data_IF_281825397198
#
_entry.id   IF_281825397198
#
_cell.length_a   1.000
_cell.length_b   1.000
_cell.length_c   1.000
_cell.angle_alpha   90.00
_cell.angle_beta   90.00
_cell.angle_gamma   90.00
#
_symmetry.space_group_name_H-M   'P 1'
#
loop_
_entity.id
_entity.type
_entity.pdbx_description
1 polymer ?
#
# COMPACT_ATOMS: atom_id res chain seq x y z
N UNK A 1 -23.55 -12.53 27.65
CA UNK A 1 -22.83 -11.68 27.28
C UNK A 1 -22.55 -12.08 25.75
N UNK A 2 -22.28 -10.73 24.80
CA UNK A 2 -21.87 -10.66 23.48
C UNK A 2 -20.76 -11.67 23.69
N UNK A 3 -20.37 -13.22 22.68
CA UNK A 3 -19.31 -13.57 22.33
C UNK A 3 -17.79 -12.51 22.02
N UNK A 4 -17.08 -12.74 23.11
CA UNK A 4 -15.45 -12.36 22.79
C UNK A 4 -14.94 -12.04 21.07
N UNK A 5 -15.69 -10.54 20.33
CA UNK A 5 -15.08 -10.81 18.57
C UNK A 5 -13.66 -11.27 18.62
N UNK A 6 -13.29 -12.57 17.57
CA UNK A 6 -11.87 -12.88 17.46
C UNK A 6 -11.02 -11.78 16.95
N UNK A 7 -9.58 -11.25 17.80
CA UNK A 7 -8.89 -10.35 17.39
C UNK A 7 -7.91 -11.15 16.26
N UNK A 8 -8.27 -10.11 15.01
CA UNK A 8 -7.26 -10.00 13.40
C UNK A 8 -6.27 -8.79 13.56
N UNK A 9 -5.03 -9.26 13.64
CA UNK A 9 -3.80 -8.60 13.78
C UNK A 9 -3.01 -8.59 12.07
N UNK A 10 -3.20 -7.18 11.91
CA UNK A 10 -2.46 -6.79 10.52
C UNK A 10 -1.29 -5.88 10.55
N UNK A 11 -0.18 -6.19 9.62
CA UNK A 11 1.08 -5.56 10.11
C UNK A 11 0.84 -4.12 9.38
N UNK A 12 0.25 -4.07 8.74
CA UNK A 12 -0.07 -2.51 8.02
C UNK A 12 -1.46 -2.22 8.19
N UNK A 13 -1.61 -0.78 8.23
CA UNK A 13 -2.72 -0.15 8.39
C UNK A 13 -3.43 -0.58 6.90
N UNK A 14 -3.46 -0.69 5.45
CA UNK A 14 -3.85 -0.50 4.77
C UNK A 14 -4.67 -1.99 4.55
N UNK A 15 -3.94 -3.15 4.78
CA UNK A 15 -4.30 -4.62 5.08
C UNK A 15 -5.41 -4.40 6.50
N UNK A 16 -5.17 -3.86 7.59
CA UNK A 16 -6.42 -4.13 8.27
C UNK A 16 -7.56 -2.89 7.98
N UNK A 17 -7.44 -1.93 6.59
CA UNK A 17 -8.67 -1.33 6.02
C UNK A 17 -9.46 -2.77 5.34
N UNK A 18 -8.96 -3.05 4.56
CA UNK A 18 -9.19 -4.57 3.99
C UNK A 18 -9.70 -5.42 4.74
N UNK A 19 -9.07 -5.65 6.23
CA UNK A 19 -9.87 -6.96 7.42
C UNK A 19 -11.57 -6.18 7.62
N UNK A 20 -10.97 -5.17 7.91
CA UNK A 20 -12.20 -4.53 8.39
C UNK A 20 -13.39 -4.51 7.32
N UNK A 21 -13.04 -3.84 6.03
CA UNK A 21 -13.91 -4.30 5.16
C UNK A 21 -14.69 -5.57 4.97
N UNK A 22 -14.01 -6.28 4.97
CA UNK A 22 -14.10 -8.02 4.85
C UNK A 22 -14.38 -8.77 5.79
N UNK A 23 -14.40 -8.24 7.39
CA UNK A 23 -15.21 -8.56 8.20
C UNK A 23 -16.06 -7.66 8.90
N UNK A 24 -16.27 -6.82 9.12
CA UNK A 24 -17.17 -5.69 9.43
C UNK A 24 -17.06 -6.21 11.06
N UNK A 25 -17.95 -5.78 11.49
CA UNK A 25 -18.48 -5.77 13.34
C UNK A 25 -18.11 -7.24 13.89
N UNK A 26 -17.33 -8.60 12.65
CA UNK A 26 -17.12 -9.48 13.25
C UNK A 26 -15.97 -10.48 13.80
N UNK A 27 -14.91 -8.97 13.83
CA UNK A 27 -13.75 -9.09 14.23
C UNK A 27 -13.50 -7.90 15.03
N UNK A 28 -12.63 -7.96 15.59
CA UNK A 28 -11.19 -6.93 16.21
C UNK A 28 -10.72 -6.79 15.75
N UNK A 29 -9.92 -5.77 14.94
CA UNK A 29 -9.30 -5.47 13.73
C UNK A 29 -8.35 -4.78 14.47
N UNK A 30 -6.92 -4.99 14.87
CA UNK A 30 -5.37 -3.89 15.12
C UNK A 30 -4.32 -4.40 14.21
N UNK A 31 -3.63 -3.09 14.24
CA UNK A 31 -2.71 -3.27 13.34
C UNK A 31 -1.34 -2.93 14.24
N UNK A 32 -0.58 -3.88 13.41
CA UNK A 32 0.88 -3.29 14.51
C UNK A 32 2.23 -2.01 13.62
N UNK A 33 1.97 -1.30 12.50
CA UNK A 33 2.14 -0.22 11.99
C UNK A 33 2.28 0.89 12.99
N UNK A 34 3.31 1.93 13.55
CA UNK A 34 2.89 3.09 13.93
C UNK A 34 2.46 4.06 13.06
N UNK A 35 1.92 5.18 13.00
CA UNK A 35 1.25 6.14 12.34
C UNK A 35 2.42 6.93 11.45
N UNK A 36 3.55 6.55 12.35
CA UNK A 36 4.76 7.61 11.52
C UNK A 36 5.95 6.77 11.11
N UNK A 37 5.21 5.03 10.97
CA UNK A 37 6.20 3.90 10.03
C UNK A 37 6.03 4.31 8.93
N UNK A 38 7.05 4.05 8.03
CA UNK A 38 6.88 3.34 6.49
C UNK A 38 6.16 1.89 7.19
N UNK A 39 5.67 0.98 6.01
CA UNK A 39 5.16 -0.53 6.11
C UNK A 39 6.59 -1.28 6.13
N UNK A 40 7.83 -0.17 5.16
CA UNK A 40 9.04 -1.49 5.27
C UNK A 40 9.53 -1.00 6.48
N UNK A 41 9.35 -0.25 7.72
CA UNK A 41 9.79 -0.24 8.65
C UNK A 41 9.47 -0.67 10.22
N UNK A 42 8.53 -1.78 9.94
CA UNK A 42 8.17 -2.58 11.09
C UNK A 42 9.03 -3.16 12.41
N UNK A 43 8.81 -2.73 13.39
CA UNK A 43 9.46 -3.24 14.53
C UNK A 43 8.81 -3.30 15.48
N UNK A 44 9.26 -4.99 15.66
CA UNK A 44 8.35 -5.66 16.65
C UNK A 44 8.67 -5.13 17.89
N UNK A 45 8.08 -5.08 18.80
CA UNK A 45 7.88 -4.78 20.21
C UNK A 45 7.77 -5.80 21.53
N UNK A 46 7.73 -5.85 22.17
CA UNK A 46 6.75 -7.36 23.18
C UNK A 46 5.48 -6.88 22.76
N UNK A 47 4.58 -5.96 22.79
CA UNK A 47 3.60 -6.31 22.73
C UNK A 47 2.69 -6.14 21.49
N UNK A 48 3.77 -6.29 20.39
CA UNK A 48 3.24 -6.84 19.15
C UNK A 48 3.27 -7.96 19.17
N UNK A 49 4.17 -8.65 19.85
CA UNK A 49 4.51 -10.70 19.88
C UNK A 49 3.05 -10.69 20.42
N UNK A 50 3.28 -10.10 21.82
CA UNK A 50 1.74 -10.19 22.65
C UNK A 50 0.55 -10.13 21.71
N UNK A 51 0.30 -9.53 20.99
CA UNK A 51 -0.96 -9.56 20.06
C UNK A 51 -0.74 -10.38 18.25
N UNK A 52 0.51 -10.55 17.94
CA UNK A 52 0.36 -12.09 17.05
C UNK A 52 0.08 -13.45 17.84
N UNK A 53 0.67 -13.36 18.89
CA UNK A 53 0.40 -15.07 19.49
C UNK A 53 -0.57 -14.74 19.68
N UNK A 54 -1.94 -13.89 20.73
CA UNK A 54 -3.08 -14.00 20.70
C UNK A 54 -4.80 -14.27 19.61
N UNK A 55 -3.41 -13.37 18.43
CA UNK A 55 -4.11 -13.35 17.21
C UNK A 55 -5.20 -14.60 17.05
N UNK A 56 -6.29 -14.58 16.23
CA UNK A 56 -7.18 -15.67 15.53
C UNK A 56 -6.75 -16.13 13.96
N UNK A 57 -6.21 -14.37 13.99
CA UNK A 57 -5.60 -14.81 12.58
C UNK A 57 -4.71 -13.46 12.06
N UNK A 58 -2.86 -13.55 12.05
CA UNK A 58 -2.63 -12.74 11.68
C UNK A 58 -2.25 -12.39 9.40
N UNK A 59 -2.34 -11.27 9.33
CA UNK A 59 -2.15 -11.03 8.11
C UNK A 59 -1.05 -10.49 7.86
N UNK A 60 -0.06 -10.44 6.98
CA UNK A 60 0.95 -9.84 6.91
C UNK A 60 1.51 -10.02 5.43
N UNK A 61 2.23 -8.75 4.80
CA UNK A 61 2.41 -9.01 3.55
C UNK A 61 3.28 -10.47 2.83
N UNK A 62 4.42 -10.75 3.36
CA UNK A 62 5.51 -11.59 3.12
C UNK A 62 6.93 -11.53 3.29
N UNK A 63 7.69 -12.45 3.78
CA UNK A 63 8.83 -12.90 4.25
C UNK A 63 9.62 -11.83 4.04
N UNK A 64 9.64 -12.01 2.64
CA UNK A 64 11.07 -11.04 2.01
C UNK A 64 10.62 -9.35 2.68
N UNK A 65 9.64 -8.68 2.25
CA UNK A 65 9.10 -7.75 2.85
C UNK A 65 8.58 -7.46 4.47
N UNK A 66 9.00 -8.20 5.36
CA UNK A 66 8.51 -8.25 6.75
C UNK A 66 9.59 -9.43 7.64
N UNK A 67 10.38 -9.88 7.39
CA UNK A 67 11.28 -10.76 7.81
C UNK A 67 11.29 -11.25 9.39
N UNK A 68 11.03 -10.03 10.04
CA UNK A 68 10.94 -9.85 11.17
C UNK A 68 9.29 -10.44 11.80
N UNK A 69 8.44 -10.51 10.82
CA UNK A 69 7.11 -11.00 11.20
C UNK A 69 7.39 -12.58 10.46
N UNK A 70 7.72 -12.92 9.67
CA UNK A 70 7.72 -13.90 9.29
C UNK A 70 8.76 -15.11 10.31
N UNK A 71 9.45 -14.33 11.00
CA UNK A 71 10.50 -14.99 12.18
C UNK A 71 9.46 -15.12 13.50
N UNK A 72 8.82 -14.39 13.51
CA UNK A 72 7.40 -14.23 14.68
C UNK A 72 6.30 -15.32 14.17
N UNK A 73 5.75 -15.01 13.38
CA UNK A 73 4.34 -16.57 12.96
C UNK A 73 4.95 -17.63 13.00
N UNK A 74 6.45 -17.94 12.65
CA UNK A 74 7.09 -19.41 12.25
C UNK A 74 6.81 -20.62 13.02
N UNK A 75 6.06 -20.16 14.79
CA UNK A 75 5.78 -21.00 15.41
C UNK A 75 3.93 -20.99 15.47
N UNK A 76 3.26 -20.30 14.95
CA UNK A 76 1.74 -20.43 14.97
C UNK A 76 1.69 -21.63 14.32
N UNK A 77 0.41 -21.88 14.16
CA UNK A 77 -0.23 -23.32 13.46
C UNK A 77 -0.88 -22.85 12.05
N UNK A 78 -0.89 -23.66 11.09
CA UNK A 78 -1.57 -23.53 9.79
C UNK A 78 -2.59 -23.01 10.19
N UNK A 79 -2.67 -22.11 8.82
CA UNK A 79 -4.41 -21.42 8.96
C UNK A 79 -4.53 -20.26 10.23
N UNK A 80 -3.40 -19.87 10.97
CA UNK A 80 -3.36 -18.86 11.86
C UNK A 80 -2.85 -17.76 11.35
N UNK A 81 -2.38 -17.79 9.99
CA UNK A 81 -2.00 -16.64 9.17
C UNK A 81 -2.15 -16.50 7.82
N UNK A 82 -2.31 -15.61 7.43
CA UNK A 82 -2.41 -15.15 5.73
C UNK A 82 -1.12 -14.59 5.20
N UNK A 83 -0.31 -15.02 4.61
CA UNK A 83 0.32 -14.52 3.89
C UNK A 83 0.31 -13.57 2.20
N UNK A 84 0.04 -12.41 2.27
CA UNK A 84 -0.53 -11.61 0.94
C UNK A 84 -0.23 -12.11 -0.58
N UNK A 85 1.98 -12.18 -0.25
CA UNK A 85 2.02 -12.24 -1.50
C UNK A 85 2.28 -13.80 -2.00
N UNK A 86 1.46 -14.81 -0.73
CA UNK A 86 1.04 -15.72 -1.86
C UNK A 86 0.08 -16.11 -2.26
N UNK A 87 -0.82 -15.19 -2.38
CA UNK A 87 -2.19 -15.28 -3.15
C UNK A 87 -2.21 -15.01 -4.62
N UNK A 88 -3.40 -15.69 -4.93
CA UNK A 88 -3.64 -15.51 -6.49
C UNK A 88 -3.46 -13.73 -6.74
N UNK A 89 -2.53 -13.19 -6.85
CA UNK A 89 -2.83 -11.52 -6.92
C UNK A 89 -1.89 -11.32 -8.45
N UNK A 90 -2.88 -10.17 -8.93
CA UNK A 90 -2.02 -9.50 -9.80
C UNK A 90 -0.71 -8.46 -9.39
N UNK A 91 0.10 -9.22 -10.04
CA UNK A 91 1.47 -8.71 -9.26
C UNK A 91 2.34 -8.08 -10.58
N UNK A 92 3.06 -7.05 -9.58
CA UNK A 92 3.66 -5.73 -9.59
C UNK A 92 5.27 -6.49 -9.60
N UNK A 93 6.17 -6.59 -10.40
CA UNK A 93 7.43 -6.86 -10.09
C UNK A 93 8.49 -5.79 -10.44
N UNK A 94 9.07 -5.23 -9.05
CA UNK A 94 9.88 -4.07 -9.10
C UNK A 94 11.60 -4.14 -9.04
N UNK A 95 11.83 -3.47 -9.70
CA UNK A 95 14.03 -3.61 -9.99
C UNK A 95 14.49 -2.96 -8.86
N UNK A 96 14.57 -4.19 -7.53
CA UNK A 96 15.47 -3.42 -7.32
C UNK A 96 17.14 -3.63 -7.76
N UNK A 97 17.43 -2.69 -8.37
CA UNK A 97 18.95 -2.01 -8.70
C UNK A 97 19.94 -2.23 -7.33
N UNK A 98 19.75 -2.31 -6.29
CA UNK A 98 21.05 -2.30 -5.64
C UNK A 98 21.75 -4.28 -5.14
N UNK A 99 20.55 -4.79 -5.70
CA UNK A 99 21.10 -6.21 -5.54
C UNK A 99 21.61 -7.01 -6.73
N UNK A 100 21.88 -6.21 -8.10
CA UNK A 100 21.87 -6.87 -9.06
C UNK A 100 20.49 -7.54 -10.18
N UNK A 101 19.95 -7.20 -10.90
CA UNK A 101 18.79 -8.08 -11.67
C UNK A 101 17.87 -8.94 -10.53
N UNK A 102 18.35 -8.96 -9.72
CA UNK A 102 17.02 -9.60 -8.42
C UNK A 102 15.70 -8.54 -8.56
N UNK A 103 14.18 -9.29 -9.19
CA UNK A 103 13.32 -8.70 -9.04
C UNK A 103 12.83 -9.03 -7.75
N UNK A 104 12.40 -8.17 -7.31
CA UNK A 104 11.11 -8.41 -5.75
C UNK A 104 9.89 -7.88 -6.54
N UNK A 105 9.12 -8.29 -5.60
CA UNK A 105 7.48 -8.00 -5.81
C UNK A 105 7.03 -6.75 -5.25
N UNK A 106 6.66 -6.06 -5.77
CA UNK A 106 6.11 -4.73 -5.45
C UNK A 106 5.45 -5.25 -4.54
N UNK A 107 5.86 -4.52 -3.12
CA UNK A 107 4.54 -4.93 -1.98
C UNK A 107 2.81 -3.90 -1.82
N UNK A 108 3.20 -3.04 -2.32
CA UNK A 108 1.77 -2.37 -2.21
C UNK A 108 0.62 -2.38 -2.74
N UNK A 109 0.52 -3.74 -2.95
CA UNK A 109 -0.59 -4.97 -3.64
C UNK A 109 -1.93 -4.45 -3.52
N UNK A 110 -2.61 -3.42 -2.13
CA UNK A 110 -3.61 -3.25 -1.93
C UNK A 110 -3.76 -1.77 -2.27
N UNK A 111 -3.25 -1.02 -3.41
CA UNK A 111 -3.43 -0.19 -4.50
C UNK A 111 -4.08 -0.50 -5.53
N UNK A 112 -3.77 -1.82 -5.65
CA UNK A 112 -5.01 -2.44 -6.58
C UNK A 112 -6.48 -3.30 -6.73
N UNK A 113 -7.31 -2.34 -6.73
CA UNK A 113 -8.57 -3.18 -5.79
C UNK A 113 -9.48 -4.46 -6.50
N UNK A 114 -8.40 -5.12 -7.33
CA UNK A 114 -8.50 -6.27 -7.41
C UNK A 114 -8.23 -6.99 -6.46
N UNK A 115 -6.61 -6.80 -6.29
CA UNK A 115 -6.31 -7.48 -5.67
C UNK A 115 -6.56 -7.73 -3.92
N UNK A 116 -7.03 -6.01 -3.53
CA UNK A 116 -7.87 -5.94 -2.68
C UNK A 116 -9.18 -6.88 -2.22
N UNK A 117 -9.96 -6.86 -2.85
CA UNK A 117 -10.84 -8.04 -3.37
C UNK A 117 -10.52 -9.68 -2.95
N UNK A 118 -9.27 -10.02 -3.65
CA UNK A 118 -8.97 -11.51 -3.16
C UNK A 118 -8.04 -11.54 -1.81
N UNK A 119 -7.76 -10.70 -1.43
CA UNK A 119 -7.32 -10.82 0.18
C UNK A 119 -8.63 -10.43 0.96
N UNK A 120 -9.21 -9.71 0.70
CA UNK A 120 -10.55 -10.04 1.33
C UNK A 120 -11.72 -11.07 1.47
N UNK A 121 -11.90 -11.82 0.29
CA UNK A 121 -12.34 -13.01 0.09
C UNK A 121 -11.32 -13.99 0.79
N UNK A 122 -9.84 -14.13 0.81
CA UNK A 122 -8.86 -15.30 1.16
C UNK A 122 -9.19 -14.70 2.76
N UNK A 123 -9.40 -13.59 3.38
CA UNK A 123 -10.14 -13.35 5.07
C UNK A 123 -11.36 -13.73 5.10
N UNK A 124 -12.43 -13.33 4.68
CA UNK A 124 -13.76 -13.93 4.60
C UNK A 124 -13.59 -15.83 4.77
N UNK A 125 -12.88 -16.13 3.88
CA UNK A 125 -12.74 -17.81 3.81
C UNK A 125 -12.08 -18.35 4.98
N UNK A 126 -11.32 -17.63 5.58
CA UNK A 126 -10.46 -18.08 7.02
C UNK A 126 -11.21 -18.15 8.34
N UNK A 127 -12.16 -17.24 7.94
CA UNK A 127 -13.59 -17.43 8.96
C UNK A 127 -14.61 -18.10 8.27
N UNK A 128 -15.12 -19.30 7.54
CA UNK A 128 -15.88 -19.27 7.01
C UNK A 128 -16.72 -18.66 6.63
N UNK A 129 -17.09 -17.42 6.04
CA UNK A 129 -17.93 -15.86 5.41
C UNK A 129 -17.82 -16.54 4.05
N UNK A 130 -19.15 -16.00 3.54
CA UNK A 130 -19.61 -16.01 2.20
C UNK A 130 -18.60 -15.36 1.77
N UNK A 131 -17.53 -15.45 0.25
CA UNK A 131 -16.37 -14.44 -0.24
C UNK A 131 -17.13 -13.59 -0.93
N UNK A 132 -16.76 -12.19 -0.82
CA UNK A 132 -18.02 -10.83 -1.05
C UNK A 132 -16.51 -9.94 -1.55
N UNK A 133 -16.95 -9.24 -2.40
CA UNK A 133 -15.78 -8.04 -3.07
C UNK A 133 -16.47 -6.66 -1.95
N UNK A 134 -14.94 -5.87 -1.35
CA UNK A 134 -15.21 -5.22 -0.30
C UNK A 134 -15.15 -3.65 -1.33
N UNK A 135 -14.91 -3.71 -2.78
CA UNK A 135 -15.21 -2.87 -3.73
C UNK A 135 -15.74 -3.44 -5.27
N UNK A 136 -16.48 -2.92 -5.68
CA UNK A 136 -17.51 -3.54 -6.42
C UNK A 136 -16.83 -2.93 -7.81
N UNK A 137 -17.28 -3.62 -8.93
CA UNK A 137 -16.93 -3.19 -10.54
C UNK A 137 -17.41 -2.03 -10.24
N UNK A 138 -18.21 -1.46 -10.59
CA UNK A 138 -19.50 -0.27 -11.08
C UNK A 138 -18.33 1.03 -10.37
N UNK A 139 -17.48 0.54 -8.66
CA UNK A 139 -16.89 1.77 -8.06
C UNK A 139 -15.41 1.39 -8.56
N UNK A 140 -14.66 0.34 -9.36
CA UNK A 140 -13.48 0.66 -9.84
C UNK A 140 -13.69 1.11 -10.96
N UNK A 141 -14.96 0.93 -12.33
CA UNK A 141 -14.88 1.79 -13.13
C UNK A 141 -15.31 3.25 -12.95
N UNK A 142 -15.61 3.67 -12.33
CA UNK A 142 -16.08 5.23 -11.85
C UNK A 142 -14.47 5.48 -11.17
N UNK A 143 -13.70 5.00 -10.88
CA UNK A 143 -12.49 5.40 -10.48
C UNK A 143 -11.76 5.59 -11.67
N UNK A 144 -11.85 4.57 -12.54
CA UNK A 144 -11.02 4.85 -13.95
C UNK A 144 -11.71 5.63 -14.88
N UNK A 145 -12.91 6.09 -14.96
CA UNK A 145 -13.68 7.00 -15.29
C UNK A 145 -13.25 8.69 -14.52
N UNK A 146 -13.07 8.76 -13.45
CA UNK A 146 -12.13 10.13 -12.73
C UNK A 146 -11.44 10.18 -13.19
N UNK A 147 -10.25 9.49 -13.95
CA UNK A 147 -8.74 9.38 -13.65
C UNK A 147 -8.75 9.75 -15.75
N UNK A 148 -9.76 9.49 -16.10
CA UNK A 148 -9.50 9.56 -17.64
C UNK A 148 -8.77 10.54 -18.14
N UNK A 149 -9.02 11.87 -17.31
CA UNK A 149 -8.55 13.08 -17.79
C UNK A 149 -6.87 13.48 -17.46
N UNK A 150 -5.90 12.75 -16.65
CA UNK A 150 -5.12 12.42 -16.06
C UNK A 150 -4.09 11.24 -16.39
N UNK A 151 -4.52 10.41 -17.06
CA UNK A 151 -4.14 9.34 -17.26
C UNK A 151 -2.58 9.29 -17.97
N UNK A 152 -2.29 10.33 -18.67
CA UNK A 152 -1.09 10.41 -19.56
C UNK A 152 -0.15 11.49 -18.86
N UNK A 153 -0.75 12.10 -17.79
CA UNK A 153 0.04 12.94 -17.10
C UNK A 153 1.65 12.85 -16.23
N UNK A 154 2.35 13.15 -16.51
CA UNK A 154 3.50 13.24 -15.74
C UNK A 154 3.65 13.70 -14.09
N UNK A 155 4.53 12.82 -13.43
CA UNK A 155 4.62 13.41 -11.99
C UNK A 155 6.44 12.44 -11.43
N UNK A 156 6.29 12.96 -10.51
CA UNK A 156 7.28 12.39 -9.96
C UNK A 156 6.26 11.94 -7.97
N UNK A 157 7.13 10.79 -7.85
CA UNK A 157 6.61 10.47 -6.53
C UNK A 157 7.94 9.84 -5.49
N UNK A 158 7.60 10.30 -4.02
CA UNK A 158 8.55 10.25 -3.04
C UNK A 158 9.05 8.77 -3.27
N UNK A 159 8.19 7.51 -3.41
CA UNK A 159 8.96 6.19 -3.31
C UNK A 159 8.19 5.51 -4.56
N UNK A 160 8.73 4.60 -5.16
CA UNK A 160 8.21 3.65 -6.34
C UNK A 160 7.16 2.79 -5.64
N UNK A 161 5.94 3.54 -5.45
CA UNK A 161 4.58 2.96 -5.08
C UNK A 161 3.78 2.80 -5.59
N UNK A 162 3.87 3.30 -7.09
CA UNK A 162 2.36 3.45 -7.65
C UNK A 162 1.83 1.66 -8.91
N UNK A 163 3.04 0.75 -8.78
CA UNK A 163 3.25 -0.21 -9.59
C UNK A 163 1.88 -0.53 -9.95
N UNK A 164 1.21 -1.13 -8.31
CA UNK A 164 -0.21 -1.95 -8.29
C UNK A 164 -1.43 -1.06 -8.87
N UNK A 165 -1.37 0.16 -8.81
CA UNK A 165 -1.96 1.34 -9.15
C UNK A 165 -2.10 1.60 -10.22
N UNK A 166 -1.05 1.94 -10.94
CA UNK A 166 -0.41 2.37 -12.77
C UNK A 166 -1.41 0.97 -13.13
N UNK A 167 -0.98 -0.60 -12.53
CA UNK A 167 -1.28 -1.43 -13.54
C UNK A 167 -2.80 -1.64 -12.99
N UNK A 168 -3.56 -1.12 -12.29
CA UNK A 168 -5.05 -1.19 -12.37
C UNK A 168 -5.80 -0.66 -13.12
N UNK A 169 -5.02 1.50 -13.05
CA UNK A 169 -6.07 1.90 -13.75
C UNK A 169 -5.51 2.70 -15.33
N UNK A 170 -4.17 2.08 -15.66
CA UNK A 170 -3.34 1.98 -16.34
C UNK A 170 -2.93 3.45 -16.69
N UNK A 171 -2.61 4.35 -15.58
CA UNK A 171 -2.09 5.72 -15.38
C UNK A 171 -0.75 5.82 -15.97
N UNK A 172 -0.13 6.75 -16.39
CA UNK A 172 1.45 7.00 -16.91
C UNK A 172 2.29 6.64 -15.40
N UNK A 173 3.80 5.92 -16.44
CA UNK A 173 4.16 5.55 -14.96
C UNK A 173 5.22 7.09 -14.58
N UNK A 174 5.28 7.68 -13.63
CA UNK A 174 6.11 8.84 -13.15
C UNK A 174 7.36 8.17 -12.75
N UNK A 175 8.03 9.05 -12.09
CA UNK A 175 9.69 8.57 -11.75
C UNK A 175 9.72 8.98 -10.27
N UNK A 176 10.51 8.11 -9.53
CA UNK A 176 10.20 8.37 -8.45
C UNK A 176 11.66 8.40 -7.40
N UNK A 177 11.60 9.07 -6.72
CA UNK A 177 13.06 9.39 -5.63
C UNK A 177 13.74 8.27 -5.09
N UNK A 178 12.91 7.30 -4.59
CA UNK A 178 13.30 6.27 -4.24
C UNK A 178 12.81 5.23 -4.68
N UNK A 179 13.47 4.17 -4.21
CA UNK A 179 12.78 2.53 -5.13
C UNK A 179 11.79 2.08 -3.68
N UNK A 180 10.96 1.14 -4.54
CA UNK A 180 9.73 0.73 -4.01
C UNK A 180 10.17 -0.07 -2.07
N UNK A 181 10.77 -0.51 -1.88
CA UNK A 181 11.84 -0.22 -0.42
C UNK A 181 12.22 0.66 0.17
N UNK A 182 11.89 2.03 -0.19
CA UNK A 182 12.09 3.33 0.21
C UNK A 182 13.64 3.62 0.42
N UNK A 183 14.42 3.01 -0.39
CA UNK A 183 15.76 3.27 -0.32
C UNK A 183 16.08 4.04 -1.28
N UNK A 184 17.11 4.99 -0.95
CA UNK A 184 17.77 6.23 -1.47
C UNK A 184 18.30 5.83 -3.11
N UNK A 185 17.58 6.23 -3.94
CA UNK A 185 17.92 6.30 -5.50
C UNK A 185 19.41 7.07 -5.96
N UNK A 186 20.33 6.25 -6.72
CA UNK A 186 22.44 6.78 -6.74
C UNK A 186 21.60 7.92 -7.37
N UNK A 187 22.98 8.70 -7.63
CA UNK A 187 23.71 9.79 -8.34
C UNK A 187 22.95 9.96 -10.01
N UNK A 188 23.47 8.59 -11.03
CA UNK A 188 22.43 8.57 -12.14
C UNK A 188 20.92 8.70 -11.97
N UNK A 189 20.67 8.02 -11.57
CA UNK A 189 18.85 8.06 -11.38
C UNK A 189 18.57 9.45 -10.95
N UNK A 190 18.99 10.39 -9.60
CA UNK A 190 18.86 11.53 -9.54
C UNK A 190 19.07 12.65 -10.50
N UNK A 191 19.94 11.98 -11.60
CA UNK A 191 20.19 12.99 -13.33
C UNK A 191 18.75 12.66 -14.08
N UNK A 192 18.67 11.25 -14.31
CA UNK A 192 17.58 10.81 -15.08
C UNK A 192 16.19 11.29 -14.56
N UNK A 193 16.01 11.30 -13.18
CA UNK A 193 14.86 12.06 -12.97
C UNK A 193 15.03 13.28 -13.52
N UNK A 194 15.92 14.21 -13.24
CA UNK A 194 15.30 15.87 -13.77
C UNK A 194 15.62 16.01 -15.18
N UNK A 195 16.05 15.09 -15.79
CA UNK A 195 16.02 15.12 -17.45
C UNK A 195 15.10 14.93 -17.44
N UNK A 196 13.80 13.81 -17.12
CA UNK A 196 12.22 13.74 -17.32
C UNK A 196 11.65 14.53 -16.53
N UNK A 197 11.77 15.08 -15.67
CA UNK A 197 11.23 15.82 -14.99
C UNK A 197 11.17 17.66 -16.15
N UNK A 198 12.49 17.43 -16.70
CA UNK A 198 12.09 19.15 -17.77
C UNK A 198 11.09 18.22 -19.18
N UNK A 199 11.70 17.27 -19.47
CA UNK A 199 11.54 16.40 -20.71
C UNK A 199 9.63 16.32 -21.10
N UNK A 200 9.31 15.74 -20.12
CA UNK A 200 7.59 15.17 -19.72
C UNK A 200 6.79 16.40 -18.98
N UNK A 201 7.04 17.38 -18.53
CA UNK A 201 6.12 18.46 -18.52
C UNK A 201 5.49 17.83 -17.00
N UNK A 202 6.08 17.56 -16.28
CA UNK A 202 5.97 17.20 -15.06
C UNK A 202 5.42 18.12 -14.01
N UNK A 203 4.07 18.28 -13.63
CA UNK A 203 3.28 18.41 -12.89
C UNK A 203 3.61 19.12 -11.32
N UNK A 204 3.94 18.18 -10.34
CA UNK A 204 4.14 18.26 -9.09
C UNK A 204 5.12 16.77 -8.90
N UNK A 205 5.43 17.18 -7.19
CA UNK A 205 6.04 15.71 -6.62
C UNK A 205 5.12 15.25 -5.72
N UNK A 206 4.87 14.23 -5.86
CA UNK A 206 3.77 13.41 -4.50
C UNK A 206 4.79 13.03 -3.14
N UNK A 207 4.41 13.68 -2.05
CA UNK A 207 5.06 13.51 -0.83
C UNK A 207 3.88 12.27 -0.37
N UNK A 208 4.45 11.63 0.95
CA UNK A 208 3.51 10.79 2.01
C UNK A 208 3.86 11.47 3.32
N UNK A 209 2.68 11.36 3.76
CA UNK A 209 2.96 11.85 5.40
C UNK A 209 3.56 11.14 6.20
N UNK A 210 3.68 10.08 6.23
CA UNK A 210 5.14 8.93 7.12
C UNK A 210 6.47 9.51 6.48
N UNK A 211 7.11 10.42 5.52
CA UNK A 211 8.12 10.39 5.55
C UNK A 211 8.37 11.71 5.30
N UNK A 212 9.86 12.01 5.98
CA UNK A 212 10.57 13.59 6.15
C UNK A 212 10.63 13.68 4.87
N UNK A 213 9.83 15.38 4.35
CA UNK A 213 9.45 15.29 3.20
C UNK A 213 11.17 16.34 2.14
N UNK A 214 12.21 16.49 2.86
CA UNK A 214 13.33 16.94 2.85
C UNK A 214 14.29 16.63 1.86
N UNK A 215 13.65 15.40 0.45
CA UNK A 215 14.29 14.87 -0.23
C UNK A 215 13.50 15.79 -1.58
N UNK A 216 11.82 15.13 -1.03
CA UNK A 216 10.93 15.68 -1.98
C UNK A 216 10.91 17.27 -2.03
N UNK A 217 11.46 18.12 -0.78
CA UNK A 217 11.24 19.28 -1.17
C UNK A 217 12.54 20.17 -2.03
N UNK A 218 13.57 19.33 -1.71
CA UNK A 218 14.83 19.88 -2.34
C UNK A 218 14.36 20.14 -4.12
N UNK A 219 14.41 18.49 -4.24
CA UNK A 219 13.91 18.38 -6.00
C UNK A 219 12.50 19.22 -6.54
N UNK A 220 11.13 19.31 -5.75
CA UNK A 220 10.05 20.51 -6.03
C UNK A 220 10.65 21.56 -6.14
N UNK A 221 11.63 22.26 -4.87
CA UNK A 221 11.90 23.47 -5.26
C UNK A 221 13.33 23.58 -6.35
N UNK A 222 13.92 22.85 -7.28
CA UNK A 222 15.04 23.20 -7.54
C UNK A 222 14.03 22.98 -9.23
N UNK A 223 13.05 22.60 -9.19
CA UNK A 223 12.12 22.11 -11.01
C UNK A 223 11.05 23.09 -10.41
N UNK A 224 10.94 23.78 -9.50
CA UNK A 224 10.02 24.56 -10.27
C UNK A 224 8.36 23.92 -9.54
N UNK A 225 7.91 22.77 -8.90
CA UNK A 225 7.31 21.75 -8.72
C UNK A 225 6.36 21.85 -7.59
N UNK A 226 5.25 21.79 -7.62
CA UNK A 226 4.08 21.82 -6.56
C UNK A 226 4.08 20.53 -5.72
N UNK A 227 4.75 20.77 -4.35
CA UNK A 227 4.34 19.32 -3.46
C UNK A 227 2.96 18.41 -3.67
N UNK A 228 2.50 17.55 -3.33
CA UNK A 228 1.05 17.08 -3.68
C UNK A 228 1.66 15.99 -2.13
N UNK A 229 0.32 15.78 -1.17
CA UNK A 229 0.45 14.38 -0.57
C UNK A 229 -0.37 13.27 -1.13
N UNK A 230 0.33 12.29 -0.70
CA UNK A 230 -0.43 10.83 -1.90
C UNK A 230 -0.14 10.32 -0.88
N UNK A 231 -1.33 9.65 0.04
CA UNK A 231 -1.38 8.71 1.34
C UNK A 231 -1.68 7.19 1.28
N UNK A 232 -0.93 6.19 0.73
CA UNK A 232 -0.48 5.39 -0.07
C UNK A 232 -1.13 4.00 1.42
N UNK A 233 -0.75 4.96 2.69
CA UNK A 233 -1.05 3.99 3.64
C UNK A 233 -2.77 4.20 4.68
N UNK A 234 -3.33 4.77 3.79
CA UNK A 234 -4.29 5.48 4.40
C UNK A 234 -4.54 5.98 6.04
N UNK A 235 -3.21 7.02 6.43
CA UNK A 235 -3.13 7.06 7.88
C UNK A 235 -4.49 7.89 8.29
N UNK A 236 -5.00 8.77 7.76
CA UNK A 236 -6.28 9.38 8.34
C UNK A 236 -7.50 8.44 7.69
N UNK A 237 -7.57 7.16 7.31
CA UNK A 237 -9.06 6.71 7.00
C UNK A 237 -9.56 5.57 8.20
N UNK A 238 -10.54 5.89 8.30
CA UNK A 238 -11.03 4.96 9.35
C UNK A 238 -11.51 3.26 8.91
N UNK A 239 -11.32 2.66 10.08
CA UNK A 239 -11.47 1.19 9.81
C UNK A 239 -13.04 0.95 10.11
N UNK A 240 -14.17 1.24 8.89
CA UNK A 240 -15.15 0.92 8.54
C UNK A 240 -15.36 -0.32 7.60
N UNK A 241 -16.63 -0.80 7.21
CA UNK A 241 -17.22 -2.09 6.16
C UNK A 241 -16.86 -1.27 4.64
N UNK A 242 -17.12 0.46 4.63
CA UNK A 242 -16.88 0.81 3.33
C UNK A 242 -15.33 1.48 3.26
N UNK A 243 -14.13 1.22 4.74
CA UNK A 243 -13.37 1.75 4.71
C UNK A 243 -12.21 1.55 3.22
N UNK A 244 -12.39 0.66 2.71
CA UNK A 244 -11.87 0.32 1.57
C UNK A 244 -11.71 1.39 0.47
N UNK A 245 -12.97 0.91 0.17
CA UNK A 245 -13.77 2.14 -0.89
C UNK A 245 -13.48 3.81 -0.49
N UNK A 246 -13.67 4.02 0.33
CA UNK A 246 -13.02 5.38 0.70
C UNK A 246 -11.99 5.83 0.62
N UNK A 247 -11.01 4.96 0.77
CA UNK A 247 -9.68 4.78 0.57
C UNK A 247 -9.19 5.06 -0.54
N UNK A 248 -9.38 4.06 -1.29
CA UNK A 248 -9.09 4.61 -2.93
C UNK A 248 -9.80 5.31 -3.37
N UNK A 249 -10.88 6.02 -3.52
CA UNK A 249 -11.62 6.99 -3.26
C UNK A 249 -10.67 8.20 -3.29
N UNK A 250 -10.38 8.12 -2.18
CA UNK A 250 -9.21 9.74 -1.40
C UNK A 250 -8.31 9.36 -2.27
N UNK A 251 -7.15 8.42 -1.73
CA UNK A 251 -5.99 8.25 -2.84
C UNK A 251 -6.21 8.71 -4.41
N UNK A 252 -7.51 8.49 -5.48
CA UNK A 252 -7.54 8.84 -6.24
C UNK A 252 -7.66 10.22 -6.76
N UNK A 253 -8.32 10.80 -5.72
CA UNK A 253 -8.76 12.47 -5.73
C UNK A 253 -7.15 12.98 -5.47
N UNK A 254 -6.03 12.89 -4.33
CA UNK A 254 -5.02 12.86 -3.92
C UNK A 254 -4.22 12.95 -5.21
N UNK A 255 -4.03 12.20 -5.93
CA UNK A 255 -3.56 12.27 -7.25
C UNK A 255 -4.15 12.76 -8.51
N UNK A 256 -4.92 13.11 -8.49
CA UNK A 256 -5.68 13.82 -9.43
C UNK A 256 -5.45 15.70 -9.39
N UNK A 257 -5.16 15.84 -7.48
CA UNK A 257 -4.67 16.73 -7.02
C UNK A 257 -3.52 17.12 -7.41
N UNK A 258 -2.23 16.47 -7.71
CA UNK A 258 -1.35 16.99 -8.87
C UNK A 258 -1.42 17.58 -10.05
N UNK A 259 -2.62 17.33 -11.03
CA UNK A 259 -2.86 17.98 -12.49
C UNK A 259 -3.77 18.89 -12.42
N UNK A 260 -4.43 19.23 -11.30
CA UNK A 260 -5.38 20.74 -10.79
C UNK A 260 -4.31 22.01 -10.64
#
# INVERSE_FOLDING_TARGET
MEPARPLVVTTTKPLAIIAKAALGKHAKIEFLQSAKQSAHDIVLSVGSLEKIHHAELVIFIGDQTEPGIAKAIKGLPEGKFIKVLDLDLDFVESKDNQRGNHYSLDPHVWLNPHNANTIARAIQGAFGFSQQDIITEIQILAIEENLASVMELSYISHHDMLGHFIKAFKVSKGRSLREANGARKGAKSQYVLRKFARENDVKCVFVEPQYGDKDAFVIASFLGLALRTLDAQGANQQLSETGYAEFIQTFTAQFKACFS
#
